data_IF_570574614227
#
_entry.id   IF_570574614227
#
_cell.length_a   1.000
_cell.length_b   1.000
_cell.length_c   1.000
_cell.angle_alpha   90.00
_cell.angle_beta   90.00
_cell.angle_gamma   90.00
#
_symmetry.space_group_name_H-M   'P 1'
#
loop_
_entity.id
_entity.type
_entity.pdbx_description
1 polymer ?
#
# COMPACT_ATOMS: atom_id res chain seq x y z
N UNK A 1 18.17 -22.28 -30.00
CA UNK A 1 19.08 -21.56 -29.20
C UNK A 1 18.70 -19.87 -29.35
N UNK A 2 18.51 -19.42 -30.74
CA UNK A 2 17.93 -18.27 -30.58
C UNK A 2 16.54 -17.40 -30.09
N UNK A 3 15.58 -18.65 -30.06
CA UNK A 3 14.38 -18.13 -29.10
C UNK A 3 14.53 -18.09 -27.74
N UNK A 4 15.33 -18.70 -27.08
CA UNK A 4 15.66 -18.34 -25.56
C UNK A 4 16.12 -17.10 -25.46
N UNK A 5 17.12 -16.64 -26.10
CA UNK A 5 17.59 -15.13 -26.20
C UNK A 5 16.99 -14.40 -26.48
N UNK A 6 15.80 -14.48 -26.93
CA UNK A 6 14.91 -13.17 -27.55
C UNK A 6 13.96 -13.15 -26.51
N UNK A 7 13.22 -14.09 -25.74
CA UNK A 7 12.47 -13.90 -23.99
C UNK A 7 13.35 -13.50 -22.48
N UNK A 8 14.44 -13.67 -22.99
CA UNK A 8 15.35 -13.02 -21.74
C UNK A 8 15.53 -11.56 -21.79
N UNK A 9 15.22 -11.16 -23.22
CA UNK A 9 16.10 -9.45 -22.83
C UNK A 9 14.69 -9.01 -22.98
N UNK A 10 13.31 -9.24 -23.56
CA UNK A 10 12.33 -8.81 -22.92
C UNK A 10 11.63 -9.01 -21.46
N UNK A 11 11.96 -10.07 -20.74
CA UNK A 11 11.50 -10.40 -19.35
C UNK A 11 12.27 -9.44 -18.54
N UNK A 12 13.92 -8.52 -18.65
CA UNK A 12 14.87 -8.22 -18.14
C UNK A 12 14.49 -6.99 -17.91
N UNK A 13 13.91 -5.91 -19.45
CA UNK A 13 13.76 -5.19 -19.40
C UNK A 13 12.36 -4.92 -18.98
N UNK A 14 11.23 -5.17 -18.84
CA UNK A 14 10.30 -5.29 -18.32
C UNK A 14 10.23 -5.00 -17.01
N UNK A 15 10.92 -6.15 -15.88
CA UNK A 15 11.06 -6.04 -15.03
C UNK A 15 12.28 -4.70 -14.16
N UNK A 16 12.68 -4.25 -14.96
CA UNK A 16 13.96 -3.15 -15.15
C UNK A 16 12.49 -1.51 -14.72
N UNK A 17 11.60 -1.96 -16.22
CA UNK A 17 10.72 -0.75 -16.09
C UNK A 17 9.97 -0.76 -14.97
N UNK A 18 9.42 -1.65 -15.08
CA UNK A 18 8.76 -2.17 -13.66
C UNK A 18 9.03 -1.66 -12.19
N UNK A 19 10.63 -2.10 -12.31
CA UNK A 19 10.87 -1.35 -10.66
C UNK A 19 11.31 0.24 -10.84
N UNK A 20 11.31 0.96 -11.60
CA UNK A 20 11.46 2.17 -11.82
C UNK A 20 10.23 2.68 -11.94
N UNK A 21 9.38 2.14 -12.19
CA UNK A 21 7.46 2.76 -12.50
C UNK A 21 7.24 2.36 -10.51
N UNK A 22 7.66 1.59 -10.22
CA UNK A 22 7.17 1.20 -8.73
C UNK A 22 8.30 2.89 -7.47
N UNK A 23 8.81 2.56 -8.26
CA UNK A 23 10.24 3.64 -7.33
C UNK A 23 9.32 5.06 -7.43
N UNK A 24 8.71 5.54 -8.51
CA UNK A 24 8.25 6.55 -8.95
C UNK A 24 7.03 6.64 -8.26
N UNK A 25 5.90 5.22 -8.40
CA UNK A 25 4.67 4.92 -8.09
C UNK A 25 4.95 5.39 -5.91
N UNK A 26 5.86 4.82 -5.58
CA UNK A 26 5.91 5.01 -4.27
C UNK A 26 6.55 6.74 -3.71
N UNK A 27 7.18 7.55 -4.49
CA UNK A 27 7.55 8.90 -4.27
C UNK A 27 6.23 9.63 -4.65
N UNK A 28 5.33 9.01 -5.07
CA UNK A 28 4.34 9.58 -5.24
C UNK A 28 2.93 9.54 -5.01
N UNK A 29 3.18 8.59 -3.72
CA UNK A 29 1.80 7.92 -2.64
C UNK A 29 1.64 9.30 -1.85
N UNK A 30 -0.14 9.33 -1.82
CA UNK A 30 -0.44 9.99 -1.36
C UNK A 30 0.59 9.72 0.43
N UNK A 31 0.65 11.17 1.09
CA UNK A 31 1.41 10.97 2.45
C UNK A 31 0.40 10.05 3.74
N UNK A 32 -0.96 10.62 3.63
CA UNK A 32 -2.03 9.44 4.67
C UNK A 32 -1.30 7.67 4.42
N UNK A 33 -1.19 7.59 3.08
CA UNK A 33 -1.28 6.38 3.05
C UNK A 33 0.33 5.49 3.72
N UNK A 34 1.25 6.31 3.27
CA UNK A 34 2.90 6.20 3.81
C UNK A 34 2.77 5.81 5.09
N UNK A 35 2.12 7.34 5.85
CA UNK A 35 1.77 7.08 7.51
C UNK A 35 1.27 5.77 7.88
N UNK A 36 0.08 5.39 7.02
CA UNK A 36 -0.84 4.76 7.31
C UNK A 36 0.17 3.16 7.98
N UNK A 37 0.60 3.16 6.00
CA UNK A 37 1.29 1.50 6.58
C UNK A 37 3.00 1.47 7.53
N UNK A 38 3.65 2.76 7.59
CA UNK A 38 4.49 2.98 8.56
C UNK A 38 3.98 2.47 10.11
N UNK A 39 2.84 3.30 10.04
CA UNK A 39 2.15 2.99 11.67
C UNK A 39 1.78 1.50 11.80
N UNK A 40 1.44 0.83 10.96
CA UNK A 40 0.55 -0.49 11.18
C UNK A 40 1.75 -1.90 10.75
N UNK A 41 3.03 -0.98 10.57
CA UNK A 41 4.25 -2.10 10.70
C UNK A 41 5.01 -2.16 11.54
N UNK A 42 4.95 -0.70 12.25
CA UNK A 42 5.66 -0.27 13.66
C UNK A 42 4.74 -1.29 14.75
N UNK A 43 3.37 -1.00 14.49
CA UNK A 43 2.38 -1.85 15.51
C UNK A 43 2.89 -3.47 15.59
N UNK A 44 3.04 -3.89 14.57
CA UNK A 44 2.72 -5.73 14.49
C UNK A 44 4.18 -5.51 13.14
N UNK A 45 5.42 -5.95 14.24
CA UNK A 45 6.53 -6.05 13.08
C UNK A 45 7.04 -7.07 12.36
N UNK A 46 6.08 -8.22 13.15
CA UNK A 46 6.06 -9.84 12.48
C UNK A 46 4.70 -9.92 11.58
N UNK A 47 4.27 -8.64 11.35
CA UNK A 47 2.69 -9.54 10.36
C UNK A 47 3.40 -9.36 9.23
N UNK A 48 2.76 -10.27 8.40
CA UNK A 48 2.65 -10.07 6.87
C UNK A 48 1.82 -9.14 6.26
N UNK A 49 2.09 -8.63 4.77
CA UNK A 49 1.26 -8.01 3.82
C UNK A 49 -0.24 -8.06 3.81
N UNK A 50 -0.83 -9.27 3.93
CA UNK A 50 -2.03 -9.70 3.88
C UNK A 50 -2.93 -8.88 5.20
N UNK A 51 -2.02 -8.99 6.35
CA UNK A 51 -2.63 -8.10 7.93
C UNK A 51 -2.27 -6.55 6.94
N UNK A 52 -1.53 -6.06 7.13
CA UNK A 52 -1.65 -4.61 6.50
C UNK A 52 -2.53 -4.06 5.85
N UNK A 53 -2.74 -4.83 4.30
CA UNK A 53 -3.97 -4.93 3.72
C UNK A 53 -5.41 -4.57 4.46
N UNK A 54 -5.37 -5.97 5.27
CA UNK A 54 -6.75 -6.08 6.25
C UNK A 54 -7.10 -4.68 6.89
N UNK A 55 -5.66 -4.42 7.81
CA UNK A 55 -5.80 -2.90 8.80
C UNK A 55 -6.44 -1.63 7.82
N UNK A 56 -5.59 -1.42 6.52
CA UNK A 56 -5.79 -0.51 5.73
C UNK A 56 -7.63 -0.62 5.05
N UNK A 57 -8.00 -1.73 4.76
CA UNK A 57 -9.23 -1.85 4.56
C UNK A 57 -10.11 -1.36 5.45
N UNK A 58 -10.15 -2.20 7.26
CA UNK A 58 -10.59 -1.93 8.47
C UNK A 58 -10.76 -0.58 8.77
N UNK A 59 -9.84 0.38 8.36
CA UNK A 59 -9.45 1.60 8.74
C UNK A 59 -10.58 2.27 8.43
N UNK A 60 -10.73 2.13 6.90
CA UNK A 60 -11.18 2.93 5.51
C UNK A 60 -13.10 2.60 5.37
N UNK A 61 -13.21 1.19 5.84
CA UNK A 61 -14.02 0.49 5.80
C UNK A 61 -15.27 1.25 6.69
N UNK A 62 -16.51 1.25 6.33
CA UNK A 62 -17.41 1.61 6.97
C UNK A 62 -17.95 1.00 8.33
N UNK A 63 -17.11 1.00 9.77
CA UNK A 63 -17.84 -0.19 11.01
C UNK A 63 -18.47 0.78 11.55
N UNK A 64 -18.96 0.18 12.51
CA UNK A 64 -19.96 0.38 13.49
C UNK A 64 -19.78 1.84 14.25
N UNK A 65 -18.49 1.86 14.74
CA UNK A 65 -17.19 3.00 15.00
C UNK A 65 -17.70 4.32 14.12
N UNK A 66 -17.79 4.26 13.39
CA UNK A 66 -18.06 5.64 11.81
C UNK A 66 -19.74 6.06 12.70
N UNK A 67 -20.53 5.08 13.05
CA UNK A 67 -21.79 5.67 13.34
C UNK A 67 -22.27 6.08 14.59
N UNK A 68 -21.15 5.81 15.65
CA UNK A 68 -21.09 5.78 17.01
C UNK A 68 -20.44 7.57 17.19
N UNK A 69 -19.23 7.46 16.53
CA UNK A 69 -18.56 8.63 16.22
C UNK A 69 -18.65 10.20 15.83
N UNK A 70 -19.80 9.85 15.07
CA UNK A 70 -20.18 10.89 13.53
C UNK A 70 -21.82 11.47 13.61
N UNK A 71 -22.05 11.93 14.77
CA UNK A 71 -23.55 13.15 14.71
C UNK A 71 -23.29 13.82 13.93
N UNK A 72 -22.08 14.46 13.83
CA UNK A 72 -22.01 15.62 12.82
C UNK A 72 -21.15 15.19 11.23
N UNK A 73 -20.18 14.51 11.40
CA UNK A 73 -18.90 14.27 10.48
C UNK A 73 -19.01 13.12 9.34
N UNK A 74 -20.43 12.79 9.37
CA UNK A 74 -20.86 10.60 8.20
C UNK A 74 -20.53 12.26 6.75
N UNK A 75 -20.96 12.51 5.91
CA UNK A 75 -20.78 12.89 5.23
C UNK A 75 -19.44 13.02 3.85
N UNK A 76 -18.33 13.89 4.61
CA UNK A 76 -17.54 13.63 4.29
C UNK A 76 -16.26 12.80 4.80
N UNK A 77 -16.71 11.94 5.90
CA UNK A 77 -15.63 10.96 6.06
C UNK A 77 -16.38 9.40 5.24
N UNK A 78 -17.96 9.64 4.35
CA UNK A 78 -18.00 8.46 3.78
C UNK A 78 -17.19 8.73 2.50
N UNK A 79 -17.10 10.16 1.72
CA UNK A 79 -16.12 10.47 1.04
C UNK A 79 -14.99 10.30 0.72
N UNK A 80 -14.46 10.17 2.02
CA UNK A 80 -12.73 10.02 1.85
C UNK A 80 -12.48 8.44 2.14
N UNK A 81 -13.11 8.26 2.85
CA UNK A 81 -13.22 6.73 3.04
C UNK A 81 -13.37 5.99 1.44
N UNK A 82 -14.10 6.13 0.90
CA UNK A 82 -14.57 5.55 -0.28
C UNK A 82 -13.46 6.44 -1.40
N UNK A 83 -13.18 7.12 -1.66
CA UNK A 83 -11.55 7.66 -2.23
C UNK A 83 -10.43 6.84 -1.58
N UNK A 84 -10.09 6.94 -0.27
CA UNK A 84 -9.06 6.06 0.26
C UNK A 84 -8.92 4.49 -0.14
N UNK A 85 -10.25 4.02 -0.31
CA UNK A 85 -10.68 2.68 -0.09
C UNK A 85 -10.07 2.34 -2.10
N UNK A 86 -10.68 2.87 -2.68
CA UNK A 86 -10.62 3.06 -4.11
C UNK A 86 -8.92 3.12 -4.27
N UNK A 87 -8.42 4.05 -3.64
CA UNK A 87 -6.79 4.25 -3.78
C UNK A 87 -6.15 3.04 -3.67
N UNK A 88 -6.45 2.30 -2.30
CA UNK A 88 -6.03 0.88 -2.01
C UNK A 88 -6.33 0.26 -2.95
N UNK A 89 -7.59 -0.06 -3.62
CA UNK A 89 -7.68 -1.59 -4.36
C UNK A 89 -7.22 -1.64 -5.47
N UNK A 90 -7.07 0.02 -5.94
CA UNK A 90 -6.78 0.19 -7.53
C UNK A 90 -5.38 -0.12 -7.12
N UNK A 91 -4.44 -0.24 -6.41
CA UNK A 91 -3.09 0.35 -5.97
C UNK A 91 -2.33 -0.92 -5.01
N UNK A 92 -2.44 -1.82 -5.05
CA UNK A 92 -1.98 -2.73 -4.19
C UNK A 92 -0.17 -3.29 -4.15
N UNK A 93 0.09 -3.56 -5.28
CA UNK A 93 1.35 -3.16 -5.75
C UNK A 93 2.42 -2.49 -5.45
N UNK A 94 1.89 -0.79 -4.69
CA UNK A 94 2.18 0.01 -4.30
C UNK A 94 1.90 0.08 -2.85
N UNK A 95 0.84 -0.23 -2.18
CA UNK A 95 1.08 -1.22 -1.01
C UNK A 95 2.06 -2.06 -0.22
N UNK A 96 2.37 -3.09 -1.13
CA UNK A 96 3.28 -3.72 -1.36
C UNK A 96 4.62 -3.45 -1.17
N UNK A 97 5.33 -2.76 -1.77
CA UNK A 97 6.62 -2.03 -1.82
C UNK A 97 6.84 -1.12 -0.76
N UNK A 98 5.47 -0.17 -0.66
CA UNK A 98 5.56 0.63 0.65
C UNK A 98 6.19 -0.21 1.75
N UNK A 99 5.10 -1.24 2.19
CA UNK A 99 5.12 -2.51 3.14
C UNK A 99 6.68 -2.86 2.97
N UNK A 100 7.41 -3.21 2.36
CA UNK A 100 8.84 -3.79 1.79
C UNK A 100 9.69 -2.70 2.30
N UNK A 101 9.78 -1.80 1.77
CA UNK A 101 10.25 -0.37 2.41
C UNK A 101 10.41 -0.04 3.62
N UNK A 102 9.07 -0.32 4.39
CA UNK A 102 8.42 0.18 5.65
C UNK A 102 9.65 -1.01 6.99
N UNK A 103 9.45 -2.18 6.09
CA UNK A 103 9.49 -3.11 7.06
C UNK A 103 11.50 -3.16 7.03
N UNK A 104 12.06 -3.46 5.67
CA UNK A 104 13.33 -2.61 5.60
C UNK A 104 14.06 -1.65 6.61
N UNK A 105 12.68 -0.19 6.64
CA UNK A 105 13.53 0.97 7.53
C UNK A 105 13.40 0.12 8.94
N UNK A 106 12.43 -0.67 9.45
CA UNK A 106 12.22 -1.08 11.17
C UNK A 106 12.81 -2.44 11.56
N UNK A 107 13.79 -3.24 10.07
CA UNK A 107 14.80 -4.24 10.26
C UNK A 107 16.54 -3.20 10.87
N UNK A 108 16.15 -2.00 10.25
CA UNK A 108 17.34 -1.26 10.66
C UNK A 108 17.62 -0.86 12.09
N UNK A 109 16.28 -0.33 12.63
CA UNK A 109 16.26 0.21 14.06
C UNK A 109 16.44 -0.41 15.06
N UNK A 110 16.10 -1.68 14.70
CA UNK A 110 16.44 -3.25 15.91
C UNK A 110 17.96 -3.96 15.47
#
# INVERSE_FOLDING_TARGET
>A
MLLLKHIKGEDGMFNEEYEHLLKKSIKVAPDWLKEDVESIVEKEPSAGISYLISELFHTYTFGIRHILSARHLTSEWSQISRERLNIIDNNIDIIVALYHEAKKRNKRII
#
